data_IF_979477560766
#
_entry.id   IF_979477560766
#
_cell.length_a   1.000
_cell.length_b   1.000
_cell.length_c   1.000
_cell.angle_alpha   90.00
_cell.angle_beta   90.00
_cell.angle_gamma   90.00
#
_symmetry.space_group_name_H-M   'P 1'
#
loop_
_entity.id
_entity.type
_entity.pdbx_description
1 polymer ?
#
# COMPACT_ATOMS: atom_id res chain seq x y z
N UNK A 1 16.11 -4.06 3.15
CA UNK A 1 15.64 -3.36 2.68
C UNK A 1 15.48 -4.22 1.03
N UNK A 2 14.30 -4.38 0.37
CA UNK A 2 13.52 -4.85 -0.45
C UNK A 2 14.60 -4.56 -1.74
N UNK A 3 14.60 -5.40 -2.92
CA UNK A 3 15.00 -5.25 -4.02
C UNK A 3 14.05 -4.63 -5.30
N UNK A 4 12.80 -5.16 -4.90
CA UNK A 4 11.49 -5.05 -5.75
C UNK A 4 10.26 -5.50 -4.94
N UNK A 5 9.09 -5.79 -5.54
CA UNK A 5 8.04 -5.89 -4.93
C UNK A 5 7.83 -5.36 -3.29
N UNK A 6 7.06 -4.49 -3.65
CA UNK A 6 7.29 -3.59 -2.14
C UNK A 6 5.28 -3.45 -2.16
N UNK A 7 4.78 -4.60 -1.56
CA UNK A 7 3.44 -4.74 -1.19
C UNK A 7 2.82 -3.69 0.06
N UNK A 8 1.79 -3.15 -0.84
CA UNK A 8 0.93 -1.88 0.52
C UNK A 8 -0.36 -2.50 -0.14
N UNK A 9 -1.61 -2.69 0.87
CA UNK A 9 -2.73 -2.71 0.79
C UNK A 9 -3.57 -2.06 1.70
N UNK A 10 -5.14 -1.75 0.87
CA UNK A 10 -5.82 -1.11 1.50
C UNK A 10 -7.05 -1.99 2.06
N UNK A 11 -8.15 -1.83 2.84
CA UNK A 11 -8.77 -2.30 3.08
C UNK A 11 -9.71 -1.70 3.86
N UNK A 12 -11.15 -2.44 3.47
CA UNK A 12 -12.39 -1.63 4.77
C UNK A 12 -12.64 -2.68 6.36
N UNK A 13 -11.95 -3.88 6.30
CA UNK A 13 -12.05 -4.75 7.25
C UNK A 13 -10.66 -5.81 7.57
N UNK A 14 -10.41 -6.10 8.56
CA UNK A 14 -8.94 -6.51 8.64
C UNK A 14 -9.08 -7.94 8.25
N UNK A 15 -10.08 -8.37 7.95
CA UNK A 15 -9.83 -9.99 7.15
C UNK A 15 -10.66 -9.79 6.00
N UNK A 16 -10.08 -9.32 4.63
CA UNK A 16 -10.74 -9.12 3.37
C UNK A 16 -11.16 -9.95 2.65
N UNK A 17 -11.34 -10.98 3.36
CA UNK A 17 -11.68 -12.38 2.36
C UNK A 17 -13.41 -12.13 1.82
N UNK A 18 -13.54 -12.44 0.32
CA UNK A 18 -14.44 -12.19 -0.71
C UNK A 18 -14.41 -10.83 -0.97
N UNK A 19 -13.87 -9.98 -0.34
CA UNK A 19 -13.69 -8.32 -0.42
C UNK A 19 -12.81 -8.13 -1.29
N UNK A 20 -13.26 -6.83 -2.44
CA UNK A 20 -11.79 -6.32 -2.87
C UNK A 20 -10.96 -5.12 -1.98
N UNK A 21 -9.74 -5.09 -2.52
CA UNK A 21 -8.74 -4.83 -1.56
C UNK A 21 -7.97 -4.00 -2.82
N UNK A 22 -8.10 -2.73 -2.42
CA UNK A 22 -6.67 -1.79 -3.44
C UNK A 22 -4.90 -2.85 -2.77
N UNK A 23 -4.25 -2.79 -4.10
CA UNK A 23 -3.14 -3.41 -3.54
C UNK A 23 -2.36 -2.39 -4.46
N UNK A 24 -1.23 -1.90 -4.34
CA UNK A 24 -0.40 -1.19 -4.48
C UNK A 24 1.22 -2.02 -4.44
N UNK A 25 1.75 -2.06 -5.66
CA UNK A 25 2.78 -3.04 -6.23
C UNK A 25 3.57 -1.85 -6.55
N UNK A 26 5.19 -1.56 -5.62
CA UNK A 26 6.21 -0.71 -5.74
C UNK A 26 7.43 -1.72 -6.44
N UNK A 27 7.93 -1.10 -7.56
CA UNK A 27 9.02 -1.88 -8.29
C UNK A 27 8.67 -3.48 -8.34
N UNK A 28 7.49 -3.90 -8.78
CA UNK A 28 7.56 -4.67 -9.42
C UNK A 28 8.23 -5.26 -10.67
N UNK A 29 7.68 -6.73 -10.92
CA UNK A 29 8.75 -7.08 -12.50
C UNK A 29 9.78 -6.77 -12.57
N UNK A 30 10.68 -7.25 -11.58
CA UNK A 30 12.74 -7.04 -11.67
C UNK A 30 12.90 -5.37 -11.17
N UNK A 31 12.24 -4.85 -10.73
CA UNK A 31 12.17 -3.04 -10.27
C UNK A 31 12.03 -2.21 -11.68
N UNK A 32 10.95 -2.31 -12.09
CA UNK A 32 10.56 -1.56 -13.63
C UNK A 32 9.63 -1.25 -13.81
N UNK A 33 8.39 -1.32 -12.64
CA UNK A 33 7.23 -0.87 -12.61
C UNK A 33 6.34 -0.71 -11.47
N UNK A 34 5.54 -0.14 -10.82
CA UNK A 34 4.44 0.42 -9.97
C UNK A 34 3.49 -0.13 -10.81
N UNK A 35 2.43 -0.63 -9.72
CA UNK A 35 1.15 -0.63 -10.21
C UNK A 35 -0.03 -0.77 -8.95
N UNK A 36 -1.04 -0.32 -9.60
CA UNK A 36 -1.85 -0.54 -8.43
C UNK A 36 -3.59 -1.30 -9.17
N UNK A 37 -4.12 -1.96 -8.25
CA UNK A 37 -4.74 -2.90 -8.68
C UNK A 37 -6.22 -3.51 -7.68
N UNK A 38 -7.04 -3.42 -8.22
CA UNK A 38 -8.51 -3.40 -7.20
C UNK A 38 -8.67 -5.43 -7.26
N UNK A 39 -7.81 -6.07 -6.30
CA UNK A 39 -8.11 -7.27 -6.09
C UNK A 39 -9.26 -7.65 -5.60
N UNK A 40 -9.76 -8.77 -6.00
CA UNK A 40 -10.53 -9.85 -4.85
C UNK A 40 -9.75 -10.84 -4.54
N UNK A 41 -10.09 -11.23 -3.51
CA UNK A 41 -8.91 -12.36 -2.86
C UNK A 41 -10.22 -13.59 -1.57
N UNK A 42 -9.68 -14.68 -2.27
CA UNK A 42 -10.96 -15.51 -1.61
C UNK A 42 -10.40 -16.23 -0.53
N UNK A 43 -11.34 -17.08 -0.06
CA UNK A 43 -11.02 -17.77 1.13
C UNK A 43 -9.77 -18.90 0.80
N UNK A 44 -9.76 -19.84 -0.12
CA UNK A 44 -9.03 -20.42 -0.76
C UNK A 44 -7.58 -19.89 -1.48
N UNK A 45 -7.15 -18.85 -0.91
CA UNK A 45 -6.68 -18.06 -1.23
C UNK A 45 -5.82 -17.71 -2.65
N UNK A 46 -6.83 -17.87 -3.45
CA UNK A 46 -6.82 -17.40 -4.95
C UNK A 46 -7.46 -15.93 -4.89
N UNK A 47 -6.88 -15.61 -5.98
CA UNK A 47 -6.94 -13.72 -6.27
C UNK A 47 -6.91 -13.68 -7.65
N UNK A 48 -8.23 -12.49 -8.23
CA UNK A 48 -8.21 -11.94 -9.01
C UNK A 48 -7.52 -10.43 -9.01
N UNK A 49 -7.08 -10.03 -10.04
CA UNK A 49 -6.28 -8.79 -10.34
C UNK A 49 -7.16 -7.71 -11.09
N UNK A 50 -7.69 -6.80 -11.11
CA UNK A 50 -7.86 -5.56 -12.29
C UNK A 50 -6.68 -4.51 -12.37
N UNK A 51 -5.74 -3.99 -12.95
CA UNK A 51 -5.64 -3.35 -13.31
C UNK A 51 -6.12 -1.87 -13.03
N UNK A 52 -5.64 -1.10 -12.26
CA UNK A 52 -6.11 0.30 -12.05
C UNK A 52 -5.58 1.63 -12.68
N UNK A 53 -3.67 1.17 -12.63
CA UNK A 53 -3.11 2.12 -12.45
C UNK A 53 -1.75 1.46 -13.25
N UNK A 54 -0.72 2.04 -13.76
CA UNK A 54 0.58 1.66 -14.04
C UNK A 54 1.56 2.51 -14.36
N UNK A 55 2.89 2.79 -13.80
CA UNK A 55 3.69 3.71 -13.75
C UNK A 55 4.73 3.08 -13.96
N UNK A 56 6.09 3.51 -14.96
CA UNK A 56 7.33 3.34 -14.90
C UNK A 56 8.28 3.50 -13.69
N UNK A 57 8.95 2.71 -13.07
CA UNK A 57 9.32 3.66 -12.01
C UNK A 57 10.91 2.37 -11.72
N UNK A 58 11.80 2.15 -12.66
CA UNK A 58 13.22 1.45 -12.67
C UNK A 58 14.09 1.62 -11.82
N UNK A 59 14.32 1.00 -10.93
CA UNK A 59 15.47 1.03 -10.20
C UNK A 59 14.70 1.83 -8.80
N UNK A 60 13.47 2.02 -8.65
CA UNK A 60 13.03 2.53 -7.36
C UNK A 60 13.60 2.04 -6.09
N UNK A 61 12.90 0.54 -6.02
CA UNK A 61 13.68 0.24 -4.83
C UNK A 61 14.58 -0.06 -4.76
N UNK A 62 15.51 -0.96 -3.81
CA UNK A 62 17.15 -0.69 -3.63
C UNK A 62 17.26 -1.31 -2.20
N UNK A 63 18.33 -3.05 -2.10
CA UNK A 63 18.71 -3.51 -1.09
C UNK A 63 19.51 -2.56 0.12
N UNK A 64 20.01 -1.80 0.07
CA UNK A 64 21.43 -1.06 0.51
C UNK A 64 20.71 0.61 0.63
N UNK A 65 19.42 0.97 0.00
CA UNK A 65 18.80 1.86 0.37
C UNK A 65 17.48 2.35 0.47
N UNK A 66 16.95 2.95 1.35
CA UNK A 66 15.74 3.00 1.45
C UNK A 66 14.91 4.45 0.58
N UNK A 67 14.28 3.37 -0.13
CA UNK A 67 12.97 4.74 -0.79
C UNK A 67 11.90 5.04 -0.10
N UNK A 68 11.91 6.49 0.26
CA UNK A 68 11.57 7.45 1.14
C UNK A 68 10.26 8.04 0.25
N UNK A 69 8.74 8.16 0.80
CA UNK A 69 7.89 8.12 -0.14
C UNK A 69 6.64 9.04 1.26
N UNK A 70 5.82 9.95 0.47
CA UNK A 70 4.65 10.07 1.30
C UNK A 70 3.38 9.35 0.68
N UNK A 71 2.65 8.59 1.39
CA UNK A 71 1.30 8.29 1.19
C UNK A 71 0.25 8.68 1.69
N UNK A 72 -0.71 9.71 0.56
CA UNK A 72 -2.00 10.54 1.61
C UNK A 72 -2.91 9.82 0.92
N UNK A 73 -3.80 9.33 1.90
CA UNK A 73 -5.08 9.52 1.68
C UNK A 73 -6.45 10.28 2.08
N UNK A 74 -7.10 10.89 0.77
CA UNK A 74 -7.63 12.05 1.09
C UNK A 74 -9.13 11.66 1.72
N UNK A 75 -10.13 12.64 2.42
CA UNK A 75 -11.39 12.51 2.17
C UNK A 75 -12.47 11.83 0.91
N UNK A 76 -11.92 12.04 0.01
CA UNK A 76 -12.68 11.86 -1.28
C UNK A 76 -12.38 10.09 -1.70
N UNK A 77 -11.17 9.68 -1.12
CA UNK A 77 -10.63 8.25 -1.68
C UNK A 77 -9.72 8.30 -2.66
N UNK A 78 -9.33 9.90 -3.10
CA UNK A 78 -8.03 9.88 -3.73
C UNK A 78 -7.01 9.35 -2.70
N UNK A 79 -5.65 8.88 -3.57
CA UNK A 79 -4.35 8.37 -2.63
C UNK A 79 -3.18 8.81 -4.48
N UNK A 80 -2.22 9.49 -3.13
CA UNK A 80 -1.31 9.81 -3.47
C UNK A 80 0.15 9.54 -2.62
N UNK A 81 0.78 8.75 -4.35
CA UNK A 81 2.65 8.55 -3.39
C UNK A 81 3.52 9.73 -4.30
N UNK A 82 4.34 10.30 -3.32
CA UNK A 82 4.54 11.77 -3.79
C UNK A 82 6.08 11.11 -3.40
N UNK A 83 6.96 10.63 -3.80
CA UNK A 83 8.69 10.98 -3.33
C UNK A 83 9.31 12.21 -2.47
N UNK A 84 9.47 11.63 -0.78
CA UNK A 84 10.14 12.42 -0.20
C UNK A 84 11.12 13.91 -0.97
N UNK A 85 11.40 13.96 -1.77
CA UNK A 85 12.29 14.98 -2.82
C UNK A 85 11.49 15.77 -3.49
N UNK A 86 10.24 15.00 -3.87
CA UNK A 86 9.53 15.87 -5.31
C UNK A 86 7.91 15.70 -4.22
N UNK A 87 7.92 17.41 -5.35
CA UNK A 87 6.60 18.17 -5.08
C UNK A 87 5.38 17.03 -5.77
N UNK A 88 5.47 16.65 -6.47
CA UNK A 88 4.38 15.60 -7.52
C UNK A 88 4.24 14.52 -7.06
N UNK A 89 2.98 14.03 -6.60
CA UNK A 89 2.84 12.28 -7.24
C UNK A 89 3.80 11.33 -8.15
N UNK A 90 4.39 10.46 -8.03
CA UNK A 90 4.93 10.04 -9.11
C UNK A 90 3.40 8.90 -9.86
N UNK A 91 2.55 8.70 -8.96
CA UNK A 91 0.97 8.13 -8.81
C UNK A 91 0.16 8.41 -7.87
N UNK A 92 -0.83 8.03 -8.15
CA UNK A 92 -2.31 9.02 -8.19
C UNK A 92 -3.44 8.26 -8.85
N UNK A 93 -4.57 7.74 -7.57
CA UNK A 93 -5.47 6.79 -7.73
C UNK A 93 -6.36 7.20 -7.06
N UNK A 94 -7.45 6.64 -7.54
CA UNK A 94 -9.01 6.70 -6.57
C UNK A 94 -9.75 7.78 -7.26
N UNK A 95 -9.95 8.63 -5.82
CA UNK A 95 -11.64 9.30 -5.54
C UNK A 95 -12.80 9.46 -6.33
N UNK A 96 -13.38 8.58 -6.33
CA UNK A 96 -14.81 8.26 -6.37
C UNK A 96 -15.15 6.89 -5.14
N UNK A 97 -14.41 6.85 -4.51
CA UNK A 97 -14.75 5.22 -3.31
C UNK A 97 -14.36 5.66 -1.88
N UNK A 98 -14.99 5.27 -0.57
CA UNK A 98 -14.73 5.17 0.52
C UNK A 98 -13.34 5.03 1.03
N UNK A 99 -12.88 6.33 1.45
CA UNK A 99 -11.61 5.65 2.54
C UNK A 99 -10.91 4.39 2.93
N UNK A 100 -9.90 3.57 2.92
CA UNK A 100 -10.02 2.84 3.42
C UNK A 100 -9.47 2.79 5.10
N UNK A 101 -10.33 1.71 5.59
CA UNK A 101 -10.00 2.21 7.21
C UNK A 101 -8.65 0.73 8.04
N UNK A 102 -8.18 0.23 6.58
CA UNK A 102 -6.70 -0.64 7.06
C UNK A 102 -5.63 -0.08 5.87
N UNK A 103 -4.39 -0.52 6.84
CA UNK A 103 -3.35 -0.34 5.68
C UNK A 103 -3.04 -1.84 6.27
N UNK A 104 -2.52 -2.50 4.88
CA UNK A 104 -1.28 -3.70 5.60
C UNK A 104 -0.16 -3.69 4.68
N UNK A 105 1.09 -4.03 4.98
CA UNK A 105 2.59 -3.93 4.05
C UNK A 105 2.67 -5.60 4.26
N UNK A 106 3.17 -6.24 3.17
CA UNK A 106 3.17 -7.41 2.69
C UNK A 106 4.42 -7.68 2.33
N UNK A 107 4.45 -9.09 2.61
CA UNK A 107 5.94 -9.78 1.91
C UNK A 107 5.16 -11.05 0.88
N UNK A 108 5.47 -10.91 -0.65
CA UNK A 108 5.16 -12.23 -1.46
C UNK A 108 6.21 -12.60 -1.62
N UNK A 109 7.38 -12.32 -2.19
CA UNK A 109 8.27 -13.51 -2.62
C UNK A 109 9.56 -13.14 -1.89
N UNK A 110 10.04 -11.71 -1.86
CA UNK A 110 11.15 -10.63 -1.33
C UNK A 110 10.55 -10.58 0.21
N UNK A 111 11.75 -10.66 0.81
CA UNK A 111 12.08 -10.14 2.05
C UNK A 111 11.61 -8.18 2.12
N UNK A 112 11.33 -7.78 2.61
CA UNK A 112 10.86 -6.21 2.76
C UNK A 112 10.86 -5.81 4.52
N UNK A 113 11.78 -4.23 4.32
CA UNK A 113 11.20 -3.84 5.57
C UNK A 113 10.38 -2.70 5.35
N UNK A 114 9.90 -2.19 6.10
CA UNK A 114 8.81 -1.29 6.03
C UNK A 114 9.19 -0.15 7.23
N UNK A 115 9.54 1.19 7.22
CA UNK A 115 9.61 2.04 8.11
C UNK A 115 8.00 2.80 7.89
N UNK A 116 7.21 3.52 8.70
CA UNK A 116 6.45 4.20 9.18
C UNK A 116 6.44 4.72 9.93
N UNK A 117 6.41 6.08 9.80
CA UNK A 117 5.52 7.32 10.43
C UNK A 117 4.23 7.72 9.86
N UNK A 118 3.57 7.34 11.28
CA UNK A 118 1.77 7.89 11.13
C UNK A 118 1.67 8.59 12.39
N UNK A 119 1.05 9.36 12.29
CA UNK A 119 0.60 10.13 13.47
C UNK A 119 -0.93 9.41 13.77
N UNK A 120 -1.04 8.31 13.89
CA UNK A 120 -2.10 7.61 14.55
C UNK A 120 -2.21 7.70 15.78
N UNK A 121 -3.46 8.27 16.18
CA UNK A 121 -4.21 8.85 17.35
C UNK A 121 -3.84 7.99 18.20
N UNK A 122 -3.70 6.37 18.12
CA UNK A 122 -3.52 5.76 19.13
C UNK A 122 -1.74 5.47 18.60
N UNK A 123 -1.27 4.58 19.85
CA UNK A 123 0.02 3.88 19.80
C UNK A 123 -0.37 2.46 18.48
N UNK A 124 -0.46 2.73 17.37
CA UNK A 124 -0.26 1.98 16.43
C UNK A 124 -0.31 0.51 16.79
N UNK A 125 -1.74 -0.02 16.64
CA UNK A 125 -1.48 -1.91 17.83
C UNK A 125 -1.50 -2.32 16.04
N UNK A 126 -0.06 -2.55 15.96
CA UNK A 126 0.50 -3.38 14.99
C UNK A 126 0.31 -4.68 15.64
N UNK A 127 -0.89 -5.05 15.49
CA UNK A 127 -1.55 -6.24 16.15
C UNK A 127 -1.86 -7.68 15.57
N UNK A 128 -2.24 -7.61 14.39
CA UNK A 128 -2.85 -8.46 13.37
C UNK A 128 -2.16 -8.63 11.89
N UNK A 129 -0.88 -9.58 12.16
CA UNK A 129 0.07 -9.42 10.93
C UNK A 129 0.46 -10.90 11.11
N UNK A 130 0.33 -11.75 10.59
CA UNK A 130 1.22 -12.97 10.40
C UNK A 130 1.99 -12.79 10.08
N UNK A 131 3.06 -13.87 9.85
CA UNK A 131 4.84 -14.16 9.92
C UNK A 131 4.72 -13.13 8.47
N UNK A 132 4.20 -12.40 7.47
CA UNK A 132 4.27 -11.64 6.09
C UNK A 132 3.33 -10.89 6.25
N UNK A 133 3.11 -9.83 7.31
CA UNK A 133 1.77 -9.10 6.74
C UNK A 133 2.38 -8.02 8.56
N UNK A 134 1.92 -6.33 8.12
CA UNK A 134 1.73 -5.72 9.42
C UNK A 134 0.57 -5.46 8.87
N UNK A 135 -0.68 -4.82 9.60
CA UNK A 135 -1.51 -3.98 9.48
C UNK A 135 -1.79 -3.05 10.23
N UNK A 136 -2.29 -1.83 9.64
CA UNK A 136 -2.51 -0.77 10.62
C UNK A 136 -4.08 -0.24 10.43
N UNK A 137 -4.46 0.18 11.37
CA UNK A 137 -6.14 0.37 11.75
C UNK A 137 -6.07 2.46 11.52
N UNK A 138 -6.92 2.87 10.47
CA UNK A 138 -6.72 4.65 9.98
C UNK A 138 -7.80 4.55 11.20
N UNK A 139 -7.28 6.31 10.98
CA UNK A 139 -8.32 7.24 11.92
C UNK A 139 -8.38 8.59 10.88
N UNK A 140 -9.59 9.03 10.34
CA UNK A 140 -9.12 9.88 9.77
C UNK A 140 -9.56 11.00 10.99
N UNK A 141 -9.25 12.28 11.42
CA UNK A 141 -8.68 13.19 12.30
C UNK A 141 -10.48 13.84 11.88
N UNK A 142 -11.14 14.22 12.99
CA UNK A 142 -12.31 14.43 12.68
C UNK A 142 -11.88 16.22 12.42
N UNK A 143 -12.67 16.89 11.26
CA UNK A 143 -12.33 18.32 10.79
C UNK A 143 -12.77 19.42 11.76
N UNK A 144 -11.81 20.02 12.13
CA UNK A 144 -11.64 21.03 13.48
C UNK A 144 -12.33 22.42 12.41
#
# INVERSE_FOLDING_TARGET
MGKNDGHIRFAHSESPFNEYVIELVLSGWYNTLSVVRRQLRRRDHTYDNELLQEVSTVGLLHRARPFMFKLEVFDNAMVTLTKDDESKPFMQFGGNTVPPEYIAFLKFDVDMVYFYDCPLRNEPTATIGGKNAVLLQCAIPPQS
#
